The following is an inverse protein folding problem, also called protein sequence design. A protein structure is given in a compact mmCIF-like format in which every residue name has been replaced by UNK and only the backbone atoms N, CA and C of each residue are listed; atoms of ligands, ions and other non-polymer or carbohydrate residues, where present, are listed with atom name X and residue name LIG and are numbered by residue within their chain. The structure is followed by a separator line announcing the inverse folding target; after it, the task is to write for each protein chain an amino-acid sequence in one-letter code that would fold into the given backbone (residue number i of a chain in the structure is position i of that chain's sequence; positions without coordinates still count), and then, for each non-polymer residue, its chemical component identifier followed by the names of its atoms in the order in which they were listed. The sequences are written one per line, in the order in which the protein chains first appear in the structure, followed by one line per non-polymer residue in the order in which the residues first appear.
data_IF_481647333016
#
_entry.id   IF_481647333016
#
_cell.length_a   1.000
_cell.length_b   1.000
_cell.length_c   1.000
_cell.angle_alpha   90.00
_cell.angle_beta   90.00
_cell.angle_gamma   90.00
#
_symmetry.space_group_name_H-M   'P 1'
#
loop_
_entity.id
_entity.type
_entity.pdbx_description
1 polymer ?
#
# COMPACT_ATOMS: atom_id res chain seq x y z
N UNK A 1 44.50 27.76 22.86
CA UNK A 1 44.31 27.70 24.27
C UNK A 1 42.86 27.79 23.89
N UNK A 2 41.77 27.57 23.20
CA UNK A 2 40.05 27.19 23.37
C UNK A 2 39.65 27.08 24.50
N UNK A 3 39.11 28.89 25.44
CA UNK A 3 38.55 28.23 26.50
C UNK A 3 36.71 27.66 25.75
N UNK A 4 36.74 26.61 26.64
CA UNK A 4 35.54 26.06 26.33
C UNK A 4 34.29 26.98 26.50
N UNK A 5 33.14 27.33 25.57
CA UNK A 5 32.02 27.94 25.77
C UNK A 5 31.51 27.27 27.07
N UNK A 6 31.22 27.18 28.22
CA UNK A 6 30.56 27.24 28.91
C UNK A 6 28.80 27.19 28.73
N UNK A 7 28.27 27.19 28.14
CA UNK A 7 27.00 26.90 27.86
C UNK A 7 26.59 26.34 29.12
N UNK A 8 26.08 27.39 29.55
CA UNK A 8 24.84 27.43 30.90
C UNK A 8 23.92 26.32 31.07
N UNK A 9 23.96 25.46 32.31
CA UNK A 9 23.13 24.26 32.83
C UNK A 9 21.76 24.28 32.58
N UNK A 10 20.91 25.98 32.38
CA UNK A 10 19.78 26.58 31.75
C UNK A 10 19.75 26.27 30.48
N UNK A 11 20.33 26.61 29.69
CA UNK A 11 20.71 26.78 28.08
C UNK A 11 20.40 25.23 27.72
N UNK A 12 21.25 24.42 28.31
CA UNK A 12 21.20 22.97 28.42
C UNK A 12 19.59 22.38 28.01
N UNK A 13 19.26 22.77 29.47
CA UNK A 13 17.63 22.09 29.87
C UNK A 13 16.63 22.56 28.37
N UNK A 14 16.53 24.16 28.37
CA UNK A 14 15.98 24.13 27.29
C UNK A 14 16.05 23.74 25.53
N UNK A 15 17.44 23.75 25.45
CA UNK A 15 17.39 22.94 23.90
C UNK A 15 17.32 21.29 23.83
N UNK A 16 17.31 20.47 25.23
CA UNK A 16 16.85 19.09 25.51
C UNK A 16 15.34 19.50 25.02
N UNK A 17 14.56 19.86 26.01
CA UNK A 17 13.06 19.99 26.03
C UNK A 17 12.47 20.76 24.75
N UNK A 18 13.15 21.24 23.78
CA UNK A 18 13.21 22.06 22.87
C UNK A 18 13.29 20.83 21.40
N UNK A 19 14.26 20.24 21.42
CA UNK A 19 14.58 18.56 21.17
C UNK A 19 13.45 17.52 21.15
N UNK A 20 13.15 17.47 22.32
CA UNK A 20 11.97 16.46 22.63
C UNK A 20 10.79 16.76 21.82
N UNK A 21 10.47 18.11 22.09
CA UNK A 21 9.37 18.49 21.75
C UNK A 21 8.94 18.51 20.19
N UNK A 22 10.34 18.92 19.43
CA UNK A 22 10.47 18.71 18.16
C UNK A 22 10.49 17.17 17.72
N UNK A 23 10.97 16.35 18.12
CA UNK A 23 10.88 14.98 18.24
C UNK A 23 9.49 14.28 18.56
N UNK A 24 8.88 14.77 19.43
CA UNK A 24 7.56 14.26 19.45
C UNK A 24 6.79 14.92 18.56
N UNK A 25 6.55 16.28 17.90
CA UNK A 25 5.48 16.78 16.47
C UNK A 25 6.36 15.86 15.33
N UNK A 26 7.31 16.03 14.76
CA UNK A 26 7.86 15.31 13.81
C UNK A 26 7.26 13.81 13.66
N UNK A 27 7.52 13.07 15.03
CA UNK A 27 6.82 11.78 15.05
C UNK A 27 4.90 11.90 14.89
N UNK A 28 4.84 12.65 15.35
CA UNK A 28 3.20 12.66 15.58
C UNK A 28 2.75 12.88 13.67
N UNK A 29 3.52 14.02 13.08
CA UNK A 29 3.01 14.39 11.65
C UNK A 29 3.32 13.50 10.90
N UNK A 30 4.47 12.80 11.18
CA UNK A 30 4.84 11.12 10.17
C UNK A 30 3.70 10.33 10.49
N UNK A 31 3.52 10.11 11.82
CA UNK A 31 2.29 9.28 11.69
C UNK A 31 1.11 9.18 11.51
N UNK A 32 0.42 10.53 11.43
CA UNK A 32 -0.62 11.32 10.90
C UNK A 32 -1.04 11.09 9.31
N UNK A 33 0.24 11.37 8.46
CA UNK A 33 0.44 11.54 7.26
C UNK A 33 0.09 9.98 6.83
N UNK A 34 1.03 9.02 7.24
CA UNK A 34 0.97 7.78 6.69
C UNK A 34 -0.20 7.30 6.88
N UNK A 35 -0.96 7.50 7.95
CA UNK A 35 -2.31 6.67 8.14
C UNK A 35 -3.04 7.31 7.23
N UNK A 36 -3.36 8.92 7.05
CA UNK A 36 -4.64 9.31 6.11
C UNK A 36 -3.54 8.47 4.91
N UNK A 37 -1.89 8.84 4.24
CA UNK A 37 -2.36 7.90 2.88
C UNK A 37 -2.41 6.98 2.73
N UNK A 38 -2.44 6.01 3.77
CA UNK A 38 -2.80 4.32 3.51
C UNK A 38 -3.99 4.18 3.31
N UNK A 39 -5.01 5.59 4.20
CA UNK A 39 -6.51 5.08 4.62
C UNK A 39 -6.66 5.71 2.76
N UNK A 40 -6.52 6.70 2.47
CA UNK A 40 -6.77 7.20 0.71
C UNK A 40 -6.62 6.14 -0.29
N UNK A 41 -5.27 5.42 0.27
CA UNK A 41 -5.16 4.64 -0.94
C UNK A 41 -6.07 3.06 -0.70
N UNK A 42 -6.28 3.04 0.39
CA UNK A 42 -7.00 1.54 0.87
C UNK A 42 -8.39 1.64 0.20
N UNK A 43 -9.19 2.90 0.49
CA UNK A 43 -10.02 3.84 -0.45
C UNK A 43 -10.16 3.82 -1.75
N UNK A 44 -9.15 4.00 -2.29
CA UNK A 44 -8.88 4.52 -3.86
C UNK A 44 -8.93 2.88 -4.44
N UNK A 45 -8.46 2.11 -3.60
CA UNK A 45 -8.34 0.41 -4.50
C UNK A 45 -9.50 -0.16 -3.77
N UNK A 46 -10.29 0.14 -2.74
CA UNK A 46 -11.54 -0.37 -2.59
C UNK A 46 -12.54 0.09 -3.75
N UNK A 47 -12.50 1.19 -4.12
CA UNK A 47 -13.52 1.99 -4.99
C UNK A 47 -12.95 1.55 -6.54
N UNK A 48 -12.35 1.23 -6.85
CA UNK A 48 -11.66 0.60 -8.03
C UNK A 48 -11.89 -1.24 -8.10
N UNK A 49 -11.80 -1.66 -6.76
CA UNK A 49 -12.49 -2.95 -7.06
C UNK A 49 -14.16 -2.96 -6.76
N UNK A 50 -14.68 -2.03 -6.66
CA UNK A 50 -16.22 -2.31 -6.40
C UNK A 50 -16.80 -1.42 -7.75
N UNK A 51 -15.91 -0.70 -8.87
CA UNK A 51 -16.55 -0.12 -10.14
C UNK A 51 -15.81 -1.34 -11.34
N UNK A 52 -15.06 -1.95 -10.68
CA UNK A 52 -14.70 -3.71 -11.16
C UNK A 52 -15.50 -4.63 -11.53
N UNK A 53 -16.11 -4.83 -9.85
CA UNK A 53 -17.20 -5.75 -9.71
C UNK A 53 -18.69 -5.09 -10.98
N UNK A 54 -19.02 -4.25 -10.37
CA UNK A 54 -20.25 -3.18 -11.42
C UNK A 54 -20.25 -3.54 -12.79
N UNK A 55 -18.82 -3.42 -12.72
CA UNK A 55 -18.61 -3.57 -14.89
C UNK A 55 -18.63 -5.18 -15.01
N UNK A 56 -17.93 -5.90 -14.00
CA UNK A 56 -18.51 -7.37 -14.46
C UNK A 56 -19.59 -7.70 -14.47
N UNK A 57 -20.46 -7.81 -13.76
CA UNK A 57 -22.18 -7.49 -13.68
C UNK A 57 -22.59 -7.20 -14.33
N UNK A 58 -22.32 -5.80 -15.16
CA UNK A 58 -22.60 -5.07 -16.49
C UNK A 58 -22.77 -6.23 -17.46
N UNK A 59 -21.24 -6.78 -17.77
CA UNK A 59 -20.85 -7.22 -18.76
C UNK A 59 -21.86 -9.14 -19.15
N UNK A 60 -21.90 -9.57 -18.04
CA UNK A 60 -22.83 -10.32 -17.64
C UNK A 60 -24.46 -10.16 -18.51
N UNK A 61 -24.94 -9.30 -18.06
CA UNK A 61 -26.33 -8.72 -18.06
C UNK A 61 -26.19 -8.28 -19.60
N UNK A 62 -25.51 -7.31 -20.81
CA UNK A 62 -25.56 -6.44 -21.85
C UNK A 62 -25.86 -7.97 -23.13
N UNK A 63 -27.05 -7.84 -23.01
CA UNK A 63 -27.53 -7.99 -24.55
C UNK A 63 -27.60 -7.09 -25.94
N UNK A 64 -27.16 -5.95 -26.02
CA UNK A 64 -27.30 -5.13 -26.93
C UNK A 64 -25.74 -3.95 -27.22
N UNK A 65 -25.29 -3.99 -28.71
CA UNK A 65 -24.20 -3.23 -28.85
C UNK A 65 -23.87 -2.20 -27.93
N UNK A 66 -24.89 -1.34 -27.74
CA UNK A 66 -25.17 -0.20 -26.75
C UNK A 66 -24.87 -0.35 -25.43
N UNK A 67 -25.08 -0.92 -24.85
CA UNK A 67 -24.92 -1.83 -23.87
C UNK A 67 -23.57 -2.01 -23.45
N UNK A 68 -22.89 -3.08 -24.22
CA UNK A 68 -21.71 -3.13 -24.78
C UNK A 68 -20.31 -2.27 -24.96
N UNK A 69 -20.42 -1.06 -25.53
CA UNK A 69 -20.17 -0.03 -25.93
C UNK A 69 -20.00 0.70 -24.68
N UNK A 70 -21.00 1.46 -23.90
CA UNK A 70 -21.19 1.69 -22.71
C UNK A 70 -19.96 1.06 -21.64
N UNK A 71 -20.27 -0.47 -21.55
CA UNK A 71 -19.59 -1.04 -20.37
C UNK A 71 -17.83 -0.80 -20.88
N UNK A 72 -17.53 -0.71 -22.13
CA UNK A 72 -16.10 -0.94 -22.81
C UNK A 72 -15.77 0.52 -22.18
N UNK A 73 -16.62 1.61 -22.30
CA UNK A 73 -16.17 3.06 -22.08
C UNK A 73 -15.93 3.30 -20.10
N UNK A 74 -16.87 2.53 -19.69
CA UNK A 74 -16.62 2.62 -18.14
C UNK A 74 -15.49 1.49 -17.67
N UNK A 75 -14.99 0.34 -18.23
CA UNK A 75 -13.88 0.04 -18.54
C UNK A 75 -12.78 1.19 -18.49
N UNK A 76 -12.51 1.70 -19.70
CA UNK A 76 -11.55 2.54 -20.46
C UNK A 76 -11.08 3.96 -18.99
N UNK A 77 -12.69 4.34 -18.39
CA UNK A 77 -12.37 5.21 -17.50
C UNK A 77 -12.24 4.57 -16.09
N UNK A 78 -12.01 3.65 -15.95
CA UNK A 78 -11.39 2.79 -14.66
C UNK A 78 -9.80 2.78 -14.61
N UNK A 79 -9.37 2.37 -15.82
CA UNK A 79 -8.17 1.77 -16.02
C UNK A 79 -7.33 3.13 -15.83
N UNK A 80 -7.92 3.98 -16.71
CA UNK A 80 -7.10 5.77 -16.49
C UNK A 80 -7.56 6.53 -15.37
N UNK A 81 -8.72 5.84 -14.43
CA UNK A 81 -8.07 6.23 -12.76
C UNK A 81 -6.81 5.57 -12.39
N UNK A 82 -6.93 4.48 -12.26
CA UNK A 82 -6.16 3.63 -12.17
C UNK A 82 -4.46 3.92 -12.18
N UNK A 83 -4.54 4.49 -13.73
CA UNK A 83 -3.15 4.97 -14.45
C UNK A 83 -2.95 5.81 -13.60
N UNK A 84 -3.65 7.26 -12.89
CA UNK A 84 -3.79 8.54 -12.04
C UNK A 84 -2.99 7.70 -11.12
N UNK A 85 -3.74 6.94 -10.72
CA UNK A 85 -3.75 6.55 -9.12
C UNK A 85 -2.05 5.77 -8.79
N UNK A 86 -1.75 5.27 -9.56
CA UNK A 86 -0.21 4.43 -10.10
C UNK A 86 0.69 5.48 -9.69
N UNK A 87 0.63 6.76 -11.24
CA UNK A 87 1.37 7.53 -11.17
C UNK A 87 1.67 8.80 -9.91
N UNK A 88 0.59 8.86 -9.09
CA UNK A 88 0.60 9.75 -8.05
C UNK A 88 0.93 8.78 -6.53
N UNK A 89 0.44 7.59 -6.70
CA UNK A 89 0.84 7.29 -5.74
C UNK A 89 1.65 5.83 -5.34
N UNK A 90 2.83 5.42 -6.18
CA UNK A 90 3.46 4.53 -6.57
C UNK A 90 4.61 4.56 -5.50
N UNK A 91 5.06 5.77 -5.77
CA UNK A 91 6.10 6.22 -5.12
C UNK A 91 5.87 6.64 -2.87
N UNK A 92 5.33 7.29 -2.93
CA UNK A 92 4.41 7.55 -1.29
C UNK A 92 4.29 5.70 -1.01
N UNK A 93 3.29 4.95 -1.94
CA UNK A 93 3.34 3.92 -1.20
C UNK A 93 4.46 2.61 -1.23
N UNK A 94 5.34 2.88 -1.83
CA UNK A 94 6.50 2.69 -1.51
C UNK A 94 7.85 2.87 -0.32
N UNK A 95 7.38 4.01 -0.42
CA UNK A 95 8.30 4.92 0.86
C UNK A 95 7.75 4.24 2.10
N UNK A 96 5.83 4.33 2.30
CA UNK A 96 5.30 3.98 3.23
C UNK A 96 5.63 2.59 3.69
N UNK A 97 5.83 1.56 2.41
CA UNK A 97 6.03 0.05 3.15
C UNK A 97 7.61 -0.19 3.70
N UNK A 98 8.69 0.68 2.61
CA UNK A 98 9.85 0.58 3.40
C UNK A 98 10.05 1.29 4.84
N UNK A 99 9.38 2.20 5.12
CA UNK A 99 9.28 3.27 6.56
C UNK A 99 8.54 1.94 7.35
N UNK A 100 7.61 1.35 7.11
CA UNK A 100 7.04 0.46 7.98
C UNK A 100 8.02 -1.19 8.10
N UNK A 101 8.65 -1.18 7.04
CA UNK A 101 9.24 -3.06 7.45
C UNK A 101 10.38 -2.13 8.08
N UNK A 102 11.02 -1.29 8.34
CA UNK A 102 12.25 -0.49 8.96
C UNK A 102 11.51 -0.10 10.44
N UNK A 103 10.15 0.28 10.73
CA UNK A 103 9.69 0.32 11.81
C UNK A 103 9.51 -1.03 12.70
N UNK A 104 9.16 -2.00 11.88
CA UNK A 104 8.88 -3.19 12.49
C UNK A 104 10.31 -3.75 12.96
N UNK A 105 11.02 -3.44 12.42
CA UNK A 105 12.75 -3.90 12.51
C UNK A 105 13.50 -3.66 13.71
N UNK A 106 13.37 -2.00 13.84
CA UNK A 106 13.66 -1.03 14.86
C UNK A 106 12.35 -2.23 16.52
N UNK A 107 11.32 -1.96 16.14
CA UNK A 107 10.72 -2.41 17.37
C UNK A 107 11.24 -4.07 17.53
N UNK A 108 11.36 -4.80 16.81
CA UNK A 108 11.67 -6.10 17.25
C UNK A 108 13.20 -6.22 18.14
N UNK A 109 13.65 -5.19 17.40
CA UNK A 109 15.40 -4.81 17.78
C UNK A 109 15.23 -4.62 19.49
N UNK A 110 14.42 -3.39 19.32
CA UNK A 110 14.09 -3.13 21.26
C UNK A 110 13.46 -3.95 22.18
N UNK A 111 12.29 -4.87 21.68
CA UNK A 111 12.22 -5.89 22.17
C UNK A 111 12.99 -7.18 22.94
N UNK A 112 14.03 -7.39 21.79
CA UNK A 112 14.80 -8.33 22.39
C UNK A 112 16.23 -8.31 22.85
N UNK A 113 16.61 -6.80 22.78
CA UNK A 113 17.80 -6.33 23.13
C UNK A 113 17.74 -5.24 24.20
N UNK A 114 16.82 -4.31 24.23
CA UNK A 114 16.59 -3.20 25.35
C UNK A 114 15.56 -3.73 26.62
N UNK A 115 14.25 -4.60 25.81
CA UNK A 115 13.73 -4.98 26.98
C UNK A 115 14.46 -5.61 28.24
N UNK A 116 15.68 -6.35 28.21
CA UNK A 116 16.52 -7.43 28.99
C UNK A 116 16.59 -6.55 29.91
N UNK A 117 17.48 -4.98 29.61
CA UNK A 117 18.19 -4.51 30.75
C UNK A 117 17.23 -3.50 31.36
N UNK A 118 16.00 -3.61 30.99
CA UNK A 118 15.40 -2.24 31.79
C UNK A 118 14.12 -2.69 32.74
N UNK A 119 14.19 -2.09 34.16
CA UNK A 119 13.07 -2.46 34.75
C UNK A 119 11.87 -2.27 34.69
N UNK A 120 11.59 -1.54 33.72
CA UNK A 120 10.19 -1.33 33.25
C UNK A 120 9.64 -2.35 32.21
N UNK A 121 9.78 -3.58 31.79
CA UNK A 121 9.90 -4.02 30.72
C UNK A 121 8.66 -4.30 30.06
N UNK A 122 7.54 -4.10 31.23
CA UNK A 122 6.35 -5.02 30.64
C UNK A 122 5.44 -3.38 29.53
N UNK A 123 5.53 -1.80 30.15
CA UNK A 123 4.94 -1.16 29.50
C UNK A 123 5.88 -0.80 28.07
N UNK A 124 7.07 -1.43 28.41
CA UNK A 124 8.14 -0.76 26.78
C UNK A 124 7.82 -2.19 25.95
N UNK A 125 7.37 -3.28 26.36
CA UNK A 125 7.10 -4.40 25.69
C UNK A 125 5.91 -4.30 25.02
N UNK A 126 4.85 -4.04 25.97
CA UNK A 126 3.47 -3.38 25.50
C UNK A 126 3.38 -2.03 24.20
N UNK A 127 4.16 -0.77 24.55
CA UNK A 127 4.53 -0.28 23.26
C UNK A 127 4.94 -0.53 22.34
N UNK A 128 6.30 -1.35 22.43
CA UNK A 128 6.89 -2.03 21.29
C UNK A 128 5.69 -3.36 19.91
N UNK A 129 5.28 -3.89 20.68
CA UNK A 129 3.97 -5.11 20.05
C UNK A 129 2.84 -4.17 19.64
N UNK A 130 2.67 -2.93 20.35
CA UNK A 130 1.54 -1.42 19.33
C UNK A 130 2.29 -1.65 18.21
N UNK A 131 3.45 -1.10 17.99
CA UNK A 131 4.43 -0.15 17.34
C UNK A 131 3.92 -1.31 15.99
N UNK A 132 4.36 -2.72 16.35
CA UNK A 132 4.61 -3.40 15.20
C UNK A 132 3.51 -4.13 14.46
N UNK A 133 1.99 -4.19 15.13
CA UNK A 133 0.91 -4.01 14.70
C UNK A 133 0.33 -2.88 13.98
N UNK A 134 0.64 -1.69 14.50
CA UNK A 134 0.30 -0.63 13.45
C UNK A 134 1.18 -0.76 11.71
N UNK A 135 2.15 -0.80 12.09
CA UNK A 135 3.02 -0.98 10.45
C UNK A 135 3.13 -2.50 9.77
N UNK A 136 2.42 -3.46 10.38
CA UNK A 136 1.64 -4.65 9.82
C UNK A 136 0.56 -4.06 9.32
N UNK A 137 -0.25 -3.68 10.17
CA UNK A 137 -1.83 -2.84 9.47
C UNK A 137 -1.57 -2.03 7.98
N UNK A 138 -0.47 -0.98 8.33
CA UNK A 138 -0.15 -0.01 7.31
C UNK A 138 -0.10 -0.78 6.03
N UNK A 139 1.18 -2.15 6.73
CA UNK A 139 1.35 -2.64 5.42
C UNK A 139 0.45 -3.58 4.20
N UNK A 140 -0.78 -4.19 5.59
CA UNK A 140 -1.81 -4.67 5.23
C UNK A 140 -2.59 -4.25 3.96
N UNK A 141 -2.82 -2.94 4.62
CA UNK A 141 -3.57 -1.70 4.23
C UNK A 141 -3.64 -1.61 2.66
N UNK A 142 -2.32 -1.06 2.41
CA UNK A 142 -1.20 -1.29 0.94
C UNK A 142 -1.64 -2.36 0.00
N UNK A 143 -0.92 -3.28 0.65
CA UNK A 143 -0.97 -4.76 -0.11
C UNK A 143 -1.98 -5.08 -0.35
N UNK A 144 -3.12 -5.46 0.61
CA UNK A 144 -4.51 -6.29 0.20
C UNK A 144 -5.77 -5.32 -0.68
N UNK A 145 -5.29 -3.97 -0.77
CA UNK A 145 -6.30 -3.18 -1.27
C UNK A 145 -5.78 -3.76 -2.79
N UNK A 146 -4.40 -2.77 -2.80
CA UNK A 146 -4.01 -2.93 -4.44
C UNK A 146 -4.26 -4.28 -5.40
N UNK A 147 -3.93 -5.55 -4.55
CA UNK A 147 -3.81 -7.10 -4.64
C UNK A 147 -5.44 -7.12 -5.51
N UNK A 148 -5.92 -6.84 -4.47
CA UNK A 148 -8.31 -7.61 -5.03
C UNK A 148 -8.19 -5.96 -5.77
N UNK A 149 -7.91 -5.07 -6.08
CA UNK A 149 -8.13 -3.91 -7.11
C UNK A 149 -7.26 -4.46 -8.32
N UNK A 150 -6.32 -5.28 -7.97
CA UNK A 150 -5.51 -5.72 -9.63
C UNK A 150 -6.02 -7.10 -9.74
N UNK A 151 -6.37 -7.67 -9.36
CA UNK A 151 -7.57 -8.98 -9.30
C UNK A 151 -8.73 -8.77 -9.69
N UNK A 152 -9.10 -7.71 -9.52
CA UNK A 152 -10.68 -7.17 -9.56
C UNK A 152 -10.48 -6.81 -11.06
N UNK A 153 -9.79 -5.90 -11.48
CA UNK A 153 -9.58 -5.22 -12.87
C UNK A 153 -9.21 -6.37 -13.83
N UNK A 154 -8.18 -7.47 -14.11
CA UNK A 154 -8.11 -8.70 -14.95
C UNK A 154 -9.36 -9.56 -14.83
N UNK A 155 -9.98 -9.36 -13.98
CA UNK A 155 -11.61 -10.54 -13.71
C UNK A 155 -12.50 -9.65 -14.79
N UNK A 156 -12.42 -8.03 -14.90
CA UNK A 156 -13.02 -7.73 -15.54
C UNK A 156 -12.61 -7.52 -17.13
N UNK A 157 -11.33 -7.68 -16.85
CA UNK A 157 -10.92 -7.53 -18.89
C UNK A 157 -11.31 -8.74 -19.03
N UNK A 158 -10.99 -10.03 -18.89
CA UNK A 158 -11.63 -11.16 -18.94
C UNK A 158 -12.56 -10.99 -19.56
N UNK A 159 -13.54 -10.99 -18.82
CA UNK A 159 -14.82 -10.95 -18.91
C UNK A 159 -14.99 -9.61 -20.37
N UNK A 160 -14.42 -8.50 -20.24
CA UNK A 160 -14.87 -7.46 -21.48
C UNK A 160 -14.23 -8.30 -22.94
N UNK A 161 -13.26 -8.77 -22.87
CA UNK A 161 -12.49 -9.49 -23.56
C UNK A 161 -13.44 -10.65 -24.29
N UNK A 162 -14.11 -11.29 -23.03
CA UNK A 162 -14.91 -12.70 -24.11
C UNK A 162 -16.55 -12.05 -24.71
N UNK A 163 -16.46 -10.41 -24.48
CA UNK A 163 -18.11 -10.13 -25.28
C UNK A 163 -17.97 -10.75 -26.88
N UNK A 164 -16.73 -10.18 -27.55
CA UNK A 164 -16.94 -11.04 -29.18
C UNK A 164 -17.71 -12.26 -29.39
N UNK A 165 -17.64 -13.04 -28.20
CA UNK A 165 -17.84 -14.75 -28.77
C UNK A 165 -19.35 -14.31 -28.06
N UNK A 166 -20.02 -13.18 -26.95
CA UNK A 166 -21.62 -13.66 -26.88
C UNK A 166 -22.71 -12.78 -27.79
N UNK A 167 -21.85 -11.86 -28.57
CA UNK A 167 -22.32 -11.24 -29.81
C UNK A 167 -21.79 -11.46 -31.48
N UNK A 168 -21.80 -12.14 -32.01
CA UNK A 168 -21.34 -12.46 -33.11
C UNK A 168 -21.42 -11.49 -34.43
N UNK A 169 -22.39 -10.85 -34.07
CA UNK A 169 -23.33 -9.81 -34.78
C UNK A 169 -21.95 -8.54 -35.17
N UNK A 170 -21.70 -8.16 -33.83
CA UNK A 170 -20.82 -6.89 -34.00
C UNK A 170 -19.31 -7.23 -33.47
N UNK A 171 -18.89 -8.56 -33.86
CA UNK A 171 -17.82 -9.33 -33.51
C UNK A 171 -16.36 -8.25 -34.08
N UNK A 172 -16.49 -7.69 -35.31
CA UNK A 172 -15.50 -7.13 -35.66
C UNK A 172 -15.38 -5.63 -35.44
N UNK A 173 -16.54 -4.98 -35.13
CA UNK A 173 -16.26 -3.84 -34.39
C UNK A 173 -15.79 -4.01 -32.88
N UNK A 174 -15.92 -4.66 -31.96
CA UNK A 174 -15.93 -5.08 -30.76
C UNK A 174 -14.25 -5.95 -30.42
N UNK A 175 -13.97 -6.23 -31.55
CA UNK A 175 -12.60 -6.76 -31.42
C UNK A 175 -11.40 -6.31 -32.07
N UNK A 176 -11.90 -4.85 -32.97
CA UNK A 176 -10.95 -3.95 -32.77
C UNK A 176 -10.67 -2.70 -31.67
N UNK A 177 -11.86 -2.67 -30.90
CA UNK A 177 -12.23 -1.73 -29.71
C UNK A 177 -10.92 -2.96 -29.04
N UNK A 178 -11.36 -3.56 -28.44
CA UNK A 178 -10.82 -4.67 -27.23
C UNK A 178 -9.15 -4.75 -27.55
N UNK A 179 -8.72 -4.82 -28.98
CA UNK A 179 -7.48 -4.69 -29.15
C UNK A 179 -6.81 -3.51 -29.28
N UNK A 180 -7.60 -2.68 -29.28
CA UNK A 180 -6.83 -1.27 -28.41
C UNK A 180 -6.64 -1.13 -26.54
N UNK A 181 -7.73 -1.67 -26.25
CA UNK A 181 -7.81 -1.60 -24.63
C UNK A 181 -6.80 -3.21 -24.08
N UNK A 182 -6.91 -4.02 -24.83
CA UNK A 182 -5.65 -5.50 -24.50
C UNK A 182 -4.64 -5.59 -24.37
N UNK A 183 -3.61 -4.30 -25.61
CA UNK A 183 -2.26 -4.08 -25.36
C UNK A 183 -1.86 -2.98 -24.58
N UNK A 184 -2.64 -2.92 -23.34
CA UNK A 184 -2.23 -1.70 -22.08
C UNK A 184 -2.48 -2.00 -20.52
N UNK A 185 -1.47 -3.17 -20.50
CA UNK A 185 -1.97 -3.70 -19.07
C UNK A 185 -1.32 -2.67 -17.88
N UNK A 186 -2.59 -2.69 -17.72
CA UNK A 186 -2.52 -1.29 -16.07
C UNK A 186 -2.53 -2.39 -14.59
N UNK A 187 -1.62 -1.86 -13.76
CA UNK A 187 -1.70 -2.72 -12.89
C UNK A 187 -1.24 -1.84 -11.70
N UNK A 188 -1.50 -1.62 -10.22
CA UNK A 188 -1.03 -1.07 -9.42
C UNK A 188 0.12 -1.94 -9.03
N UNK A 189 1.28 -1.19 -8.58
CA UNK A 189 2.76 -1.64 -8.45
C UNK A 189 3.47 -0.76 -7.33
N UNK A 190 4.43 -1.78 -6.41
CA UNK A 190 5.10 -1.00 -6.11
C UNK A 190 6.51 -0.56 -6.63
N UNK A 191 6.30 0.53 -7.17
CA UNK A 191 7.12 1.45 -7.44
C UNK A 191 7.88 1.22 -9.10
N UNK A 192 6.24 0.25 -9.95
CA UNK A 192 6.93 -0.27 -10.89
C UNK A 192 7.97 -1.82 -10.90
N UNK A 193 8.50 -1.42 -10.00
CA UNK A 193 9.50 -2.79 -9.68
C UNK A 193 8.79 -4.15 -9.00
N UNK A 194 7.37 -3.90 -8.54
CA UNK A 194 7.00 -5.39 -8.19
C UNK A 194 5.63 -4.85 -8.35
N UNK A 195 4.80 -5.40 -9.35
CA UNK A 195 3.72 -5.93 -9.32
C UNK A 195 3.13 -6.31 -7.59
N UNK A 196 1.85 -5.53 -7.15
CA UNK A 196 1.08 -5.67 -5.98
C UNK A 196 0.34 -7.16 -6.07
N UNK A 197 0.93 -8.60 -5.23
CA UNK A 197 0.69 -9.56 -5.63
C UNK A 197 0.54 -9.91 -3.83
N UNK A 198 -0.21 -11.03 -2.98
CA UNK A 198 -0.10 -11.88 -2.15
C UNK A 198 0.72 -12.40 -1.96
N UNK A 199 1.89 -12.65 -2.56
CA UNK A 199 3.19 -13.64 -2.08
C UNK A 199 4.32 -12.36 -1.96
N UNK A 200 4.32 -10.95 -1.88
CA UNK A 200 4.54 -9.99 -1.35
C UNK A 200 4.82 -10.23 0.06
N UNK A 201 3.27 -10.22 0.77
CA UNK A 201 3.15 -10.58 2.23
C UNK A 201 3.78 -11.56 2.65
N UNK A 202 3.66 -13.02 1.86
CA UNK A 202 4.71 -14.04 2.72
C UNK A 202 5.90 -13.93 2.85
N UNK A 203 6.42 -13.41 1.73
CA UNK A 203 7.87 -12.81 1.63
C UNK A 203 8.48 -11.93 2.48
N UNK A 204 7.64 -10.58 3.27
CA UNK A 204 7.36 -10.05 4.43
C UNK A 204 7.82 -10.35 5.27
N UNK A 205 6.76 -11.72 5.65
CA UNK A 205 6.74 -12.12 7.28
C UNK A 205 7.90 -13.17 7.09
N UNK A 206 8.31 -13.91 6.07
CA UNK A 206 9.04 -14.69 5.65
C UNK A 206 10.33 -14.23 6.58
N UNK A 207 10.82 -13.22 5.70
CA UNK A 207 11.83 -12.75 5.95
C UNK A 207 11.69 -12.45 7.69
N UNK A 208 10.91 -11.54 8.26
CA UNK A 208 10.84 -11.47 9.91
C UNK A 208 11.43 -13.01 10.76
N UNK A 209 10.42 -14.13 10.44
CA UNK A 209 10.68 -15.39 11.03
C UNK A 209 11.90 -15.66 10.39
N UNK A 210 13.06 -15.54 9.82
CA UNK A 210 14.15 -16.06 9.27
C UNK A 210 15.11 -15.60 10.59
N UNK A 211 14.99 -13.96 10.47
CA UNK A 211 16.09 -13.40 11.23
C UNK A 211 15.77 -13.70 12.66
N UNK A 212 14.26 -14.07 13.14
CA UNK A 212 14.40 -14.60 14.51
C UNK A 212 14.41 -15.87 14.69
N UNK A 213 14.86 -16.78 13.38
CA UNK A 213 15.30 -17.76 13.48
C UNK A 213 16.70 -18.25 14.14
N UNK A 214 17.68 -17.76 13.44
CA UNK A 214 19.00 -17.40 13.37
C UNK A 214 19.78 -17.48 14.69
N UNK A 215 18.58 -16.21 15.57
CA UNK A 215 19.67 -15.56 16.79
C UNK A 215 19.11 -16.84 17.95
N UNK A 216 18.49 -18.32 17.87
CA UNK A 216 18.31 -19.07 18.80
C UNK A 216 19.32 -20.50 18.63
N UNK A 217 20.23 -19.98 18.59
CA UNK A 217 21.25 -20.87 18.28
C UNK A 217 23.00 -20.20 19.07
#
# INVERSE_FOLDING_TARGET
MIEGMFISEKLKKVFLVLYDINAIINTTLLTLNSVSLSAFYGLACFYITDLCRHTEKAVANAKEIRECKAVIYQRLKIRNLMQSLENFMCFPAFTLVVSSMTGMFWSSYKVIFVTNKTNNSYLHYLSCTAAEMFHCSIIGMLILSASSANTAAEVAKEAVLSFPGKIPQYYNELKVILRKDSKKNICLTLWKVYKIDRSLIISAVATLGTVNSHNNK
#
